data_IF_656146929137
#
_entry.id   IF_656146929137
#
_cell.length_a   1.000
_cell.length_b   1.000
_cell.length_c   1.000
_cell.angle_alpha   90.00
_cell.angle_beta   90.00
_cell.angle_gamma   90.00
#
_symmetry.space_group_name_H-M   'P 1'
#
loop_
_entity.id
_entity.type
_entity.pdbx_description
1 polymer ?
#
# COMPACT_ATOMS: atom_id res chain seq x y z
N UNK A 1 30.72 -52.03 -38.04
CA UNK A 1 29.81 -50.66 -38.77
C UNK A 1 29.87 -49.50 -38.04
N UNK A 2 30.53 -48.59 -38.43
CA UNK A 2 30.70 -47.10 -37.67
C UNK A 2 30.03 -46.23 -37.62
N UNK A 3 29.67 -45.56 -37.01
CA UNK A 3 28.81 -44.25 -36.43
C UNK A 3 29.86 -43.34 -37.68
N UNK A 4 28.57 -42.36 -38.21
CA UNK A 4 28.52 -41.36 -38.80
C UNK A 4 29.80 -40.41 -38.49
N UNK A 5 30.09 -39.58 -38.99
CA UNK A 5 30.74 -38.15 -38.04
C UNK A 5 29.37 -37.04 -38.75
N UNK A 6 29.56 -36.56 -37.23
CA UNK A 6 28.60 -35.17 -37.43
C UNK A 6 29.14 -34.23 -38.23
N UNK A 7 29.09 -33.58 -39.30
CA UNK A 7 28.87 -32.50 -39.92
C UNK A 7 29.39 -31.39 -38.94
N UNK A 8 29.84 -30.96 -38.53
CA UNK A 8 30.57 -29.47 -38.13
C UNK A 8 30.44 -28.22 -39.04
N UNK A 9 29.10 -27.69 -39.91
CA UNK A 9 29.07 -26.79 -40.75
C UNK A 9 29.70 -25.55 -39.84
N UNK A 10 31.36 -25.18 -40.73
CA UNK A 10 32.19 -24.46 -40.21
C UNK A 10 31.49 -23.29 -41.07
N UNK A 11 30.62 -22.10 -40.02
CA UNK A 11 30.08 -21.11 -41.03
C UNK A 11 31.22 -20.12 -41.31
N UNK A 12 32.13 -19.92 -42.26
CA UNK A 12 32.69 -19.42 -43.09
C UNK A 12 32.65 -17.46 -42.65
N UNK A 13 33.26 -17.07 -41.73
CA UNK A 13 32.87 -15.61 -41.92
C UNK A 13 33.66 -14.97 -43.25
N UNK A 14 32.93 -15.03 -44.20
CA UNK A 14 32.49 -14.00 -45.09
C UNK A 14 33.05 -12.77 -45.11
N UNK A 15 34.68 -12.18 -44.69
CA UNK A 15 34.72 -10.64 -44.24
C UNK A 15 34.93 -10.24 -45.78
N UNK A 16 33.62 -10.00 -46.49
CA UNK A 16 33.66 -8.63 -47.57
C UNK A 16 34.17 -7.18 -46.81
N UNK A 17 35.45 -6.79 -47.05
CA UNK A 17 36.03 -5.54 -47.43
C UNK A 17 35.43 -4.63 -48.02
N UNK A 18 34.24 -3.13 -48.17
CA UNK A 18 34.04 -2.45 -48.89
C UNK A 18 32.59 -1.60 -48.57
N UNK A 19 33.07 -0.74 -48.14
CA UNK A 19 32.24 0.13 -47.60
C UNK A 19 31.17 0.52 -46.76
N UNK A 20 31.28 0.20 -45.30
CA UNK A 20 30.27 1.22 -44.81
C UNK A 20 30.51 1.08 -43.30
N UNK A 21 31.42 1.19 -42.52
CA UNK A 21 32.60 1.31 -41.25
C UNK A 21 31.70 2.00 -40.63
N UNK A 22 31.02 3.21 -40.48
CA UNK A 22 30.58 3.85 -39.88
C UNK A 22 28.78 3.25 -39.50
N UNK A 23 28.41 2.78 -40.10
CA UNK A 23 27.31 1.72 -39.77
C UNK A 23 27.54 0.80 -38.47
N UNK A 24 28.99 0.10 -39.30
CA UNK A 24 29.14 -1.10 -38.04
C UNK A 24 29.23 -0.03 -36.90
N UNK A 25 30.03 0.91 -36.64
CA UNK A 25 30.28 1.49 -35.43
C UNK A 25 29.27 2.26 -34.49
N UNK A 26 28.34 2.79 -35.41
CA UNK A 26 27.02 2.99 -34.92
C UNK A 26 26.11 2.20 -34.43
N UNK A 27 26.28 0.81 -34.85
CA UNK A 27 25.49 0.04 -34.35
C UNK A 27 25.92 -0.76 -32.90
N UNK A 28 27.13 -0.60 -32.85
CA UNK A 28 28.02 -1.39 -31.58
C UNK A 28 27.57 -0.06 -30.73
N UNK A 29 27.96 1.32 -30.71
CA UNK A 29 27.62 2.50 -30.11
C UNK A 29 26.06 1.83 -29.80
N UNK A 30 25.21 1.74 -30.19
CA UNK A 30 24.05 1.79 -30.14
C UNK A 30 23.69 0.37 -28.92
N UNK A 31 24.44 -0.60 -29.68
CA UNK A 31 24.04 -1.90 -28.36
C UNK A 31 24.80 -2.08 -27.38
N UNK A 32 25.18 -1.01 -26.82
CA UNK A 32 26.39 -1.11 -25.64
C UNK A 32 25.28 0.22 -25.01
N UNK A 33 24.57 1.05 -25.60
CA UNK A 33 23.61 2.50 -25.05
C UNK A 33 22.85 1.35 -24.51
N UNK A 34 22.02 0.38 -25.19
CA UNK A 34 20.94 -0.23 -25.12
C UNK A 34 21.54 -1.27 -23.83
N UNK A 35 22.33 -1.80 -23.93
CA UNK A 35 22.79 -2.73 -22.66
C UNK A 35 22.86 -2.06 -21.45
N UNK A 36 23.20 -1.10 -21.64
CA UNK A 36 23.52 0.27 -20.53
C UNK A 36 22.13 0.50 -20.09
N UNK A 37 21.50 1.05 -20.91
CA UNK A 37 20.05 1.03 -20.30
C UNK A 37 18.99 -0.09 -19.33
N UNK A 38 19.19 -1.41 -20.38
CA UNK A 38 18.51 -2.66 -19.70
C UNK A 38 19.23 -2.85 -18.46
N UNK A 39 20.70 -2.57 -17.89
CA UNK A 39 21.45 -2.69 -16.63
C UNK A 39 20.65 -2.26 -15.77
N UNK A 40 20.67 -0.50 -16.11
CA UNK A 40 20.10 0.37 -15.16
C UNK A 40 18.48 -0.22 -14.85
N UNK A 41 17.62 -0.56 -16.25
CA UNK A 41 16.34 -0.92 -15.68
C UNK A 41 16.05 -2.40 -14.81
N UNK A 42 17.27 -2.78 -14.77
CA UNK A 42 17.13 -4.75 -13.94
C UNK A 42 17.49 -3.90 -12.54
N UNK A 43 18.29 -2.88 -12.31
CA UNK A 43 18.63 -2.21 -11.05
C UNK A 43 17.31 -1.59 -10.24
N UNK A 44 16.54 -0.62 -11.16
CA UNK A 44 15.72 0.15 -10.67
C UNK A 44 14.63 -1.00 -10.41
N UNK A 45 14.31 -2.43 -11.48
CA UNK A 45 13.28 -3.58 -10.86
C UNK A 45 13.92 -3.87 -9.30
N UNK A 46 15.16 -4.11 -9.20
CA UNK A 46 15.68 -4.95 -7.94
C UNK A 46 15.15 -4.37 -7.09
N UNK A 47 15.64 -2.96 -7.07
CA UNK A 47 15.18 -1.71 -6.19
C UNK A 47 14.14 -1.58 -5.36
N UNK A 48 12.78 -2.15 -6.90
CA UNK A 48 11.24 -1.92 -6.66
C UNK A 48 10.82 -3.07 -5.71
N UNK A 49 11.62 -4.27 -6.00
CA UNK A 49 11.25 -5.38 -5.30
C UNK A 49 11.60 -5.46 -3.41
N UNK A 50 12.39 -4.48 -3.15
CA UNK A 50 12.39 -4.56 -1.85
C UNK A 50 11.50 -3.91 -1.02
N UNK A 51 10.75 -2.93 -1.84
CA UNK A 51 9.72 -1.77 -0.94
C UNK A 51 8.47 -2.79 -1.21
N UNK A 52 8.05 -3.76 -1.88
CA UNK A 52 7.07 -4.15 -2.51
C UNK A 52 6.57 -5.67 -0.83
N UNK A 53 5.75 -6.05 -0.45
CA UNK A 53 5.54 -7.17 0.48
C UNK A 53 5.44 -8.22 -0.93
N UNK A 54 6.50 -8.39 -1.34
CA UNK A 54 6.75 -9.98 -2.39
C UNK A 54 5.92 -11.48 -1.98
N UNK A 55 6.47 -11.65 -0.47
CA UNK A 55 6.84 -12.88 0.27
C UNK A 55 7.36 -14.10 -0.46
N UNK A 56 7.31 -14.46 0.40
CA UNK A 56 8.62 -15.87 0.45
C UNK A 56 8.44 -16.81 -0.71
N UNK A 57 7.58 -16.95 -1.61
CA UNK A 57 7.29 -17.85 -2.23
C UNK A 57 7.62 -17.23 -3.94
N UNK A 58 7.93 -16.04 -4.12
CA UNK A 58 8.12 -15.64 -5.18
C UNK A 58 9.79 -15.49 -6.00
N UNK A 59 10.34 -16.88 -5.60
CA UNK A 59 11.62 -16.92 -6.07
C UNK A 59 12.08 -16.83 -7.95
N UNK A 60 10.48 -16.66 -8.68
CA UNK A 60 10.59 -15.70 -9.83
C UNK A 60 9.51 -14.52 -9.57
N UNK A 61 9.88 -13.48 -10.40
CA UNK A 61 9.03 -12.84 -10.53
C UNK A 61 9.06 -11.96 -11.95
N UNK A 62 7.88 -12.13 -13.09
CA UNK A 62 7.77 -11.26 -13.76
C UNK A 62 8.15 -9.78 -14.19
N UNK A 63 8.65 -8.77 -14.80
CA UNK A 63 8.49 -7.51 -14.47
C UNK A 63 6.73 -6.97 -14.76
N UNK A 64 5.98 -7.30 -15.16
CA UNK A 64 4.77 -7.11 -15.34
C UNK A 64 4.01 -7.29 -13.66
N UNK A 65 4.47 -8.66 -13.49
CA UNK A 65 3.66 -9.25 -12.05
C UNK A 65 4.02 -7.88 -10.84
N UNK A 66 5.56 -7.61 -10.99
CA UNK A 66 5.86 -6.51 -9.98
C UNK A 66 5.17 -5.30 -10.17
N UNK A 67 5.45 -4.76 -11.02
CA UNK A 67 4.55 -3.77 -11.33
C UNK A 67 2.81 -3.65 -10.81
N UNK A 68 2.37 -4.38 -11.30
CA UNK A 68 0.92 -5.01 -10.94
C UNK A 68 0.88 -4.57 -9.07
N UNK A 69 1.50 -5.87 -8.62
CA UNK A 69 1.63 -5.43 -7.26
C UNK A 69 2.17 -4.54 -6.73
N UNK A 70 2.80 -4.03 -7.00
CA UNK A 70 3.62 -2.28 -6.91
C UNK A 70 2.00 -0.95 -6.90
N UNK A 71 1.47 -1.44 -8.05
CA UNK A 71 0.02 -0.51 -8.43
C UNK A 71 -1.00 -1.05 -7.33
N UNK A 72 -0.56 -2.39 -6.93
CA UNK A 72 -1.85 -3.14 -6.12
C UNK A 72 -1.51 -1.85 -4.31
N UNK A 73 -0.08 -2.31 -4.43
CA UNK A 73 0.52 -2.14 -2.49
C UNK A 73 -0.22 -0.40 -2.36
N UNK A 74 0.43 0.14 -3.50
CA UNK A 74 -0.03 2.14 -3.25
C UNK A 74 -1.36 1.91 -3.15
N UNK A 75 -2.21 1.22 -3.29
CA UNK A 75 -4.02 1.61 -3.43
C UNK A 75 -4.30 1.03 -1.74
N UNK A 76 -3.44 0.13 -1.33
CA UNK A 76 -3.67 -0.80 -0.02
C UNK A 76 -2.99 0.36 0.63
N UNK A 77 -1.99 0.80 0.72
CA UNK A 77 -1.64 1.84 1.63
C UNK A 77 -2.54 3.05 2.16
N UNK A 78 -2.82 3.71 0.61
CA UNK A 78 -4.17 5.08 0.48
C UNK A 78 -4.64 4.59 1.29
N UNK A 79 -5.85 3.57 1.02
CA UNK A 79 -7.02 3.21 1.85
C UNK A 79 -6.51 2.98 3.17
N UNK A 80 -5.58 2.23 3.70
CA UNK A 80 -4.88 2.17 5.18
C UNK A 80 -5.10 3.42 5.60
N UNK A 81 -4.16 3.95 5.26
CA UNK A 81 -4.23 5.82 5.79
C UNK A 81 -5.73 6.35 5.70
N UNK A 82 -6.37 6.15 4.87
CA UNK A 82 -7.79 6.74 5.04
C UNK A 82 -8.79 6.25 5.90
N UNK A 83 -8.49 4.74 6.27
CA UNK A 83 -8.96 4.05 7.70
C UNK A 83 -8.33 4.88 8.66
N UNK A 84 -7.31 5.22 8.89
CA UNK A 84 -6.60 5.59 10.21
C UNK A 84 -6.62 6.66 10.55
N UNK A 85 -7.08 7.73 9.59
CA UNK A 85 -7.20 9.02 9.54
C UNK A 85 -8.57 9.06 10.35
N UNK A 86 -10.10 8.20 9.66
CA UNK A 86 -11.34 7.94 9.95
C UNK A 86 -11.29 7.80 11.95
N UNK A 87 -10.60 6.69 11.84
CA UNK A 87 -10.26 5.99 13.45
C UNK A 87 -10.05 7.29 14.15
N UNK A 88 -8.89 7.84 13.84
CA UNK A 88 -8.15 8.81 14.14
C UNK A 88 -9.57 9.99 14.92
N UNK A 89 -10.23 10.53 13.63
CA UNK A 89 -11.14 11.42 14.14
C UNK A 89 -12.46 10.91 14.59
N UNK A 90 -12.55 9.62 15.26
CA UNK A 90 -13.74 8.99 15.95
C UNK A 90 -12.88 9.20 17.38
N UNK A 91 -12.21 8.59 17.87
CA UNK A 91 -11.26 9.05 18.70
C UNK A 91 -11.53 10.28 19.44
N UNK A 92 -10.77 11.08 18.40
CA UNK A 92 -11.06 12.27 19.10
C UNK A 92 -12.46 12.94 19.12
N UNK A 93 -13.28 12.85 18.49
CA UNK A 93 -14.96 12.94 19.25
C UNK A 93 -14.87 12.27 20.28
N UNK A 94 -15.07 10.90 20.60
CA UNK A 94 -15.11 10.38 21.80
C UNK A 94 -14.44 11.11 22.77
N UNK A 95 -12.88 11.31 23.13
CA UNK A 95 -12.03 12.20 23.37
C UNK A 95 -12.69 13.01 24.12
N UNK A 96 -13.16 14.30 22.99
CA UNK A 96 -13.66 15.46 23.69
C UNK A 96 -15.01 15.44 24.61
N UNK A 97 -15.89 14.30 23.96
CA UNK A 97 -17.19 13.79 24.53
C UNK A 97 -16.99 13.32 25.81
N UNK A 98 -16.04 12.47 26.13
CA UNK A 98 -16.11 12.33 27.57
C UNK A 98 -15.35 13.09 28.62
N UNK A 99 -14.60 13.93 27.78
CA UNK A 99 -13.42 15.14 28.52
C UNK A 99 -14.95 16.20 28.97
N UNK A 100 -15.92 16.02 28.19
CA UNK A 100 -16.95 17.15 28.29
C UNK A 100 -18.02 16.80 29.69
N UNK A 101 -17.95 14.95 29.97
CA UNK A 101 -18.79 14.23 30.41
C UNK A 101 -18.04 14.40 32.13
N UNK A 102 -16.83 14.25 31.92
CA UNK A 102 -15.70 14.26 33.29
C UNK A 102 -16.24 15.65 34.04
N UNK A 103 -16.15 16.53 33.26
CA UNK A 103 -16.23 18.10 33.68
C UNK A 103 -17.21 18.56 34.22
N UNK A 104 -18.84 17.77 33.52
CA UNK A 104 -19.88 17.90 34.33
C UNK A 104 -19.93 17.06 35.33
N UNK A 105 -19.22 16.08 35.38
CA UNK A 105 -19.50 14.91 36.53
C UNK A 105 -18.47 15.54 37.79
N UNK A 106 -17.72 16.51 37.58
CA UNK A 106 -16.38 17.16 38.38
C UNK A 106 -16.49 18.49 38.90
N UNK A 107 -18.39 19.00 38.06
CA UNK A 107 -18.34 20.35 38.75
C UNK A 107 -19.54 20.10 40.23
N UNK A 108 -18.73 20.92 40.83
CA UNK A 108 -19.09 21.16 42.23
C UNK A 108 -20.84 20.99 42.55
N UNK A 109 -20.97 22.18 41.46
CA UNK A 109 -22.37 23.34 41.36
C UNK A 109 -23.28 21.91 41.29
N UNK A 110 -23.48 20.94 40.81
CA UNK A 110 -24.73 19.51 40.60
C UNK A 110 -24.97 19.24 41.95
N UNK A 111 -24.05 19.23 42.92
CA UNK A 111 -24.09 18.61 44.41
C UNK A 111 -24.51 19.89 45.54
N UNK A 112 -24.49 21.29 45.00
CA UNK A 112 -24.87 21.88 45.98
C UNK A 112 -26.24 22.82 45.66
N UNK A 113 -26.78 22.21 43.92
CA UNK A 113 -28.15 23.21 43.68
C UNK A 113 -29.26 21.86 44.36
N UNK A 114 -28.48 20.62 44.59
CA UNK A 114 -29.64 19.62 45.28
C UNK A 114 -29.89 20.09 46.94
N UNK A 115 -29.68 20.62 47.12
CA UNK A 115 -29.16 20.96 49.02
C UNK A 115 -30.66 22.64 49.25
N UNK A 116 -30.87 23.48 47.97
CA UNK A 116 -31.56 24.54 48.06
C UNK A 116 -33.10 24.43 47.72
N UNK A 117 -33.73 23.81 48.34
CA UNK A 117 -35.59 23.75 47.93
C UNK A 117 -36.45 23.26 47.91
N UNK A 118 -36.47 22.34 48.95
CA UNK A 118 -37.65 21.73 49.65
C UNK A 118 -38.65 22.38 49.63
N UNK A 119 -39.69 22.20 48.71
CA UNK A 119 -41.03 22.49 48.32
C UNK A 119 -41.48 22.98 47.36
N UNK A 120 -41.88 21.81 46.45
CA UNK A 120 -43.03 22.07 44.82
C UNK A 120 -42.51 21.08 44.03
N UNK A 121 -44.01 20.09 44.08
CA UNK A 121 -44.92 19.38 43.01
C UNK A 121 -44.24 18.53 42.34
N UNK A 122 -44.56 17.47 42.18
CA UNK A 122 -45.12 16.34 41.42
C UNK A 122 -45.26 16.83 40.06
N UNK A 123 -45.05 15.50 38.71
CA UNK A 123 -45.51 15.60 37.35
C UNK A 123 -44.05 15.06 37.02
N UNK A 124 -43.75 13.86 36.30
CA UNK A 124 -44.49 12.89 35.35
C UNK A 124 -44.08 11.63 35.31
N UNK A 125 -44.18 10.49 35.65
CA UNK A 125 -43.37 9.56 35.33
C UNK A 125 -44.43 8.95 34.20
N UNK A 126 -43.99 8.92 33.21
CA UNK A 126 -44.38 7.57 32.38
C UNK A 126 -43.20 7.55 31.08
N UNK A 127 -42.28 6.46 30.63
CA UNK A 127 -42.18 5.35 30.34
C UNK A 127 -41.15 6.00 28.60
N UNK A 128 -40.11 5.46 28.73
CA UNK A 128 -38.86 4.62 28.62
C UNK A 128 -39.62 4.22 26.91
N UNK A 129 -38.84 4.06 26.12
CA UNK A 129 -38.66 3.38 25.15
C UNK A 129 -37.27 3.64 24.50
N UNK A 130 -35.68 2.63 24.48
CA UNK A 130 -34.69 2.95 24.40
C UNK A 130 -34.38 1.82 23.71
N UNK A 131 -34.21 1.46 22.33
CA UNK A 131 -33.82 0.43 21.61
C UNK A 131 -33.10 1.12 20.05
N UNK A 132 -32.23 1.13 20.09
CA UNK A 132 -31.16 1.28 18.94
C UNK A 132 -29.83 0.04 18.99
N UNK A 133 -29.86 -0.69 18.94
CA UNK A 133 -28.93 -2.30 18.77
C UNK A 133 -27.90 -1.37 18.37
N UNK A 134 -26.88 -1.66 18.47
CA UNK A 134 -25.68 -1.28 17.95
C UNK A 134 -24.87 -2.75 17.65
N UNK A 135 -25.19 -3.23 16.24
CA UNK A 135 -24.40 -4.39 16.09
C UNK A 135 -23.29 -4.03 15.72
N UNK A 136 -21.80 -4.64 16.85
CA UNK A 136 -20.69 -4.23 16.34
C UNK A 136 -20.12 -5.29 15.64
N UNK A 137 -20.41 -5.03 13.58
CA UNK A 137 -19.77 -6.25 13.39
C UNK A 137 -17.97 -6.62 13.45
N UNK A 138 -17.57 -7.88 13.55
CA UNK A 138 -16.28 -8.28 14.07
C UNK A 138 -16.04 -8.96 12.92
N UNK A 139 -15.36 -8.71 11.52
CA UNK A 139 -14.63 -9.14 10.89
C UNK A 139 -13.70 -8.62 10.32
#
# INVERSE_FOLDING_TARGET
QDPKPLQRLSRSRKHSSGGNSTGTTNRSTHNELEKNRRAHLRLCLERLKVLIPLGPDCTRHTTLGLLNKAKAHIKKLEEADRRSQHQLENLEREQRFLKRRLEQLQSPQDIERIRMDSTGSTMSSDRSDSEREIEVDVE
#
